data_IF_973985871370
#
_entry.id   IF_973985871370
#
_cell.length_a   1.000
_cell.length_b   1.000
_cell.length_c   1.000
_cell.angle_alpha   90.00
_cell.angle_beta   90.00
_cell.angle_gamma   90.00
#
_symmetry.space_group_name_H-M   'P 1'
#
loop_
_entity.id
_entity.type
_entity.pdbx_description
1 polymer ?
#
# COMPACT_ATOMS: atom_id res chain seq x y z
N UNK A 1 20.00 -17.53 -1.39
CA UNK A 1 18.61 -17.96 -2.11
C UNK A 1 17.95 -17.41 -1.03
N UNK A 2 17.21 -16.34 -0.89
CA UNK A 2 16.30 -15.65 0.02
C UNK A 2 15.11 -16.40 -0.36
N UNK A 3 14.22 -17.61 0.36
CA UNK A 3 13.12 -18.03 0.10
C UNK A 3 12.18 -16.85 1.38
N UNK A 4 11.60 -16.09 1.11
CA UNK A 4 10.31 -15.53 2.00
C UNK A 4 9.42 -14.44 0.93
N UNK A 5 9.60 -14.69 -0.15
CA UNK A 5 8.65 -13.95 -0.86
C UNK A 5 7.26 -14.53 -1.18
N UNK A 6 6.91 -15.72 -0.48
CA UNK A 6 6.19 -16.91 -1.22
C UNK A 6 4.91 -17.27 0.00
N UNK A 7 4.18 -16.14 0.44
CA UNK A 7 3.46 -16.61 1.36
C UNK A 7 2.04 -15.42 1.32
N UNK A 8 1.37 -15.16 -0.02
CA UNK A 8 0.13 -15.04 -0.12
C UNK A 8 -0.47 -15.22 -1.68
N UNK A 9 -1.74 -16.14 -1.46
CA UNK A 9 -2.29 -16.72 -2.90
C UNK A 9 -2.06 -15.22 -4.28
N UNK A 10 -1.58 -16.56 -4.76
CA UNK A 10 -0.91 -15.79 -6.62
C UNK A 10 -0.08 -15.00 -6.43
N UNK A 11 1.05 -14.95 -7.30
CA UNK A 11 2.04 -14.44 -7.37
C UNK A 11 1.96 -12.89 -7.68
N UNK A 12 1.34 -12.08 -7.26
CA UNK A 12 1.74 -10.47 -7.46
C UNK A 12 2.87 -10.32 -7.21
N UNK A 13 3.79 -10.63 -8.07
CA UNK A 13 5.14 -9.96 -8.60
C UNK A 13 4.79 -8.36 -8.34
N UNK A 14 6.04 -7.37 -7.84
CA UNK A 14 5.76 -6.06 -8.26
C UNK A 14 5.87 -5.98 -9.30
N UNK A 15 6.46 -6.49 -10.16
CA UNK A 15 6.01 -6.08 -11.65
C UNK A 15 5.15 -6.18 -12.44
N UNK A 16 3.98 -6.98 -11.81
CA UNK A 16 2.53 -7.00 -12.54
C UNK A 16 2.01 -6.40 -11.81
N UNK A 17 1.97 -5.47 -11.36
CA UNK A 17 1.06 -4.45 -10.24
C UNK A 17 0.70 -5.19 -8.68
N UNK A 18 2.00 -6.21 -8.31
CA UNK A 18 1.32 -6.65 -7.09
C UNK A 18 2.01 -6.07 -5.92
N UNK A 19 2.01 -6.29 -4.64
CA UNK A 19 2.47 -6.08 -3.78
C UNK A 19 3.04 -6.60 -2.68
N UNK A 20 4.32 -6.82 -2.58
CA UNK A 20 5.71 -6.83 -1.86
C UNK A 20 4.88 -6.43 0.12
N UNK A 21 4.50 -7.66 0.29
CA UNK A 21 4.23 -6.85 1.66
C UNK A 21 5.00 -8.03 3.03
N UNK A 22 5.53 -7.52 3.78
CA UNK A 22 7.16 -7.65 4.33
C UNK A 22 6.58 -7.46 5.79
N UNK A 23 7.13 -8.76 7.15
CA UNK A 23 6.86 -8.96 8.23
C UNK A 23 7.96 -7.67 8.48
N UNK A 24 7.69 -6.65 9.78
CA UNK A 24 8.46 -5.86 10.40
C UNK A 24 9.21 -6.32 11.91
N UNK A 25 10.22 -6.35 12.33
CA UNK A 25 10.44 -6.51 13.88
C UNK A 25 9.20 -5.78 14.82
N UNK A 26 8.86 -6.06 15.94
CA UNK A 26 8.40 -4.90 16.99
C UNK A 26 9.78 -3.79 18.23
N UNK A 27 10.57 -4.17 17.72
CA UNK A 27 12.34 -3.32 18.09
C UNK A 27 13.02 -2.67 17.84
N UNK A 28 14.09 -2.24 18.27
CA UNK A 28 14.84 -1.60 17.58
C UNK A 28 15.59 -1.84 16.36
N UNK A 29 15.39 -2.97 15.93
CA UNK A 29 16.11 -3.74 14.61
C UNK A 29 15.42 -3.28 13.63
N UNK A 30 13.90 -3.10 13.61
CA UNK A 30 12.84 -2.51 12.38
C UNK A 30 13.32 -2.02 11.55
N UNK A 31 14.38 -0.74 11.63
CA UNK A 31 15.18 -0.05 10.40
C UNK A 31 15.82 -0.60 10.14
N UNK A 32 16.46 -1.37 10.43
CA UNK A 32 17.66 -1.97 9.63
C UNK A 32 16.94 -3.22 9.02
N UNK A 33 15.64 -3.94 9.50
CA UNK A 33 14.80 -5.24 8.61
C UNK A 33 14.15 -4.49 7.82
N UNK A 34 13.70 -3.52 7.90
CA UNK A 34 12.85 -2.36 6.68
C UNK A 34 13.83 -1.91 5.61
N UNK A 35 15.32 -1.78 5.92
CA UNK A 35 16.42 -1.41 4.48
C UNK A 35 16.62 -2.28 3.96
N UNK A 36 17.11 -3.23 4.65
CA UNK A 36 17.05 -5.14 4.21
C UNK A 36 16.14 -5.28 3.22
N UNK A 37 14.99 -5.23 3.91
CA UNK A 37 14.16 -5.43 2.91
C UNK A 37 13.79 -4.52 1.37
N UNK A 38 13.99 -3.46 1.64
CA UNK A 38 13.55 -2.42 0.22
C UNK A 38 15.03 -2.51 0.14
N UNK A 39 16.12 -2.71 -0.09
CA UNK A 39 17.32 -2.44 -0.88
C UNK A 39 17.30 -3.86 -1.76
N UNK A 40 16.76 -5.00 -1.21
CA UNK A 40 16.69 -6.03 -2.12
C UNK A 40 15.47 -6.29 -2.98
N UNK A 41 14.77 -5.36 -2.86
CA UNK A 41 13.54 -4.69 -4.45
C UNK A 41 13.63 -4.44 -5.20
N UNK A 42 14.92 -3.21 -4.86
CA UNK A 42 15.13 -1.85 -5.61
C UNK A 42 15.84 -2.80 -7.09
N UNK A 43 16.18 -3.64 -7.00
CA UNK A 43 17.18 -3.61 -8.51
C UNK A 43 16.38 -4.49 -9.22
N UNK A 44 15.02 -5.09 -8.81
CA UNK A 44 13.97 -5.53 -9.36
C UNK A 44 12.92 -4.08 -10.12
N UNK A 45 13.47 -3.34 -9.53
CA UNK A 45 12.32 -1.70 -10.03
C UNK A 45 13.35 -1.01 -10.78
N UNK A 46 14.66 -1.78 -11.05
CA UNK A 46 15.30 -0.71 -11.61
C UNK A 46 15.74 0.82 -11.43
N UNK A 47 16.07 0.68 -9.92
CA UNK A 47 16.75 1.92 -9.54
C UNK A 47 17.73 2.12 -9.24
N UNK A 48 18.13 3.59 -9.39
CA UNK A 48 20.02 4.16 -9.28
C UNK A 48 20.33 3.85 -8.37
N UNK A 49 21.96 4.24 -7.76
CA UNK A 49 22.11 4.38 -6.10
C UNK A 49 21.87 5.31 -5.66
N UNK A 50 21.68 6.59 -5.69
CA UNK A 50 21.49 7.69 -5.22
C UNK A 50 19.82 7.72 -5.09
N UNK A 51 19.22 7.21 -6.02
CA UNK A 51 17.25 6.57 -5.72
C UNK A 51 17.42 6.16 -4.47
N UNK A 52 18.80 4.71 -4.44
CA UNK A 52 18.47 3.73 -3.42
C UNK A 52 18.76 4.70 -1.40
N UNK A 53 19.85 4.99 -1.53
CA UNK A 53 20.12 5.88 -0.53
C UNK A 53 18.83 6.86 0.10
N UNK A 54 18.18 7.87 -0.74
CA UNK A 54 17.09 8.16 -0.19
C UNK A 54 15.80 7.51 0.44
N UNK A 55 15.54 6.80 -0.67
CA UNK A 55 14.69 5.92 -0.13
C UNK A 55 14.76 4.80 0.75
N UNK A 56 16.34 4.33 0.94
CA UNK A 56 16.32 3.33 2.35
C UNK A 56 16.11 4.29 3.26
N UNK A 57 16.75 6.09 3.36
CA UNK A 57 16.36 6.77 4.78
C UNK A 57 14.89 6.69 5.06
N UNK A 58 14.04 7.39 4.48
CA UNK A 58 12.66 7.35 4.02
C UNK A 58 12.24 6.21 4.84
N UNK A 59 12.55 4.77 4.41
CA UNK A 59 12.32 4.14 4.81
C UNK A 59 12.51 3.70 6.21
N UNK A 60 13.81 4.01 6.55
CA UNK A 60 13.84 3.69 8.00
C UNK A 60 13.52 4.91 9.01
N UNK A 61 13.17 5.96 8.20
CA UNK A 61 11.90 6.91 9.19
C UNK A 61 10.55 6.65 9.10
N UNK A 62 9.95 6.08 8.56
CA UNK A 62 9.01 5.44 8.20
C UNK A 62 8.44 4.13 9.34
N UNK A 63 9.67 3.31 9.45
CA UNK A 63 9.80 2.21 10.01
C UNK A 63 9.90 2.42 11.58
N UNK A 64 11.06 3.60 11.87
CA UNK A 64 10.94 3.89 13.33
C UNK A 64 9.59 4.68 13.85
N UNK A 65 8.99 5.13 12.70
CA UNK A 65 7.92 5.93 13.41
C UNK A 65 6.65 4.87 13.77
N UNK A 66 6.53 3.93 13.05
CA UNK A 66 6.05 2.90 13.21
C UNK A 66 6.05 1.88 14.96
N UNK A 67 7.54 2.45 15.04
CA UNK A 67 7.76 1.71 16.51
C UNK A 67 7.57 2.13 17.54
N UNK A 68 7.70 3.61 17.02
CA UNK A 68 7.25 4.86 18.20
C UNK A 68 5.78 5.48 18.28
N UNK A 69 4.98 5.18 17.40
CA UNK A 69 3.98 5.28 17.60
C UNK A 69 2.65 4.26 17.36
N UNK A 70 3.06 3.11 17.20
CA UNK A 70 2.08 1.58 17.05
C UNK A 70 2.29 0.80 18.09
N UNK A 71 3.03 1.33 19.29
CA UNK A 71 3.53 0.36 20.39
C UNK A 71 2.29 -0.13 21.40
N UNK A 72 1.19 -0.85 21.29
CA UNK A 72 0.46 -1.28 22.50
C UNK A 72 1.25 -0.93 23.91
N UNK A 73 0.11 -0.86 25.27
CA UNK A 73 1.35 -1.09 26.29
C UNK A 73 1.26 -2.56 26.55
N UNK A 74 0.03 -3.41 26.25
CA UNK A 74 -0.16 -4.71 26.54
C UNK A 74 -0.32 -6.07 25.26
N UNK A 75 0.71 -6.04 24.15
CA UNK A 75 0.85 -6.87 22.88
C UNK A 75 1.52 -6.90 21.72
N UNK A 76 2.01 -8.16 21.06
CA UNK A 76 2.31 -8.19 19.96
C UNK A 76 2.03 -6.44 18.59
N UNK A 77 3.48 -5.98 18.39
CA UNK A 77 2.85 -5.55 17.29
C UNK A 77 3.49 -6.03 16.22
N UNK A 78 2.91 -6.61 15.18
CA UNK A 78 3.05 -7.20 13.97
C UNK A 78 2.90 -6.30 12.70
N UNK A 79 3.99 -5.19 12.82
CA UNK A 79 4.01 -4.46 11.93
C UNK A 79 4.67 -4.64 10.66
N UNK A 80 4.21 -4.05 9.33
CA UNK A 80 4.34 -4.80 8.10
C UNK A 80 4.81 -3.87 7.22
N UNK A 81 5.98 -4.07 6.22
CA UNK A 81 6.18 -3.05 5.09
C UNK A 81 5.67 -3.52 3.84
N UNK A 82 5.18 -2.69 2.69
CA UNK A 82 4.37 -3.06 1.92
C UNK A 82 5.39 -1.63 0.78
N UNK A 83 5.29 -2.90 -0.52
CA UNK A 83 6.54 -1.95 -1.27
C UNK A 83 5.52 -2.52 -2.99
N UNK A 84 5.01 -1.70 -3.52
CA UNK A 84 4.67 -1.49 -4.28
C UNK A 84 4.62 -0.38 -5.88
N UNK A 85 3.65 -0.59 -7.02
CA UNK A 85 3.76 0.15 -8.04
C UNK A 85 3.03 0.61 -7.87
N UNK A 86 2.73 2.28 -8.75
CA UNK A 86 1.26 2.49 -9.06
C UNK A 86 1.75 4.09 -10.11
N UNK A 87 0.60 3.96 -10.63
CA UNK A 87 0.50 5.59 -11.72
C UNK A 87 0.44 6.66 -10.84
N UNK A 88 0.90 7.77 -11.11
CA UNK A 88 0.67 9.40 -10.57
C UNK A 88 -0.88 9.70 -11.23
N UNK A 89 -1.74 9.33 -12.15
CA UNK A 89 -2.87 9.66 -12.68
C UNK A 89 -1.80 10.54 -13.99
N UNK A 90 -0.81 11.13 -14.00
CA UNK A 90 -0.47 12.05 -15.21
C UNK A 90 0.57 10.61 -16.09
N UNK A 91 0.60 10.18 -16.25
CA UNK A 91 1.07 8.56 -16.22
C UNK A 91 2.53 8.32 -16.24
N UNK A 92 3.06 8.89 -15.26
CA UNK A 92 4.17 8.11 -14.44
C UNK A 92 4.58 7.05 -13.63
N UNK A 93 5.08 6.40 -13.87
CA UNK A 93 4.89 5.14 -12.80
C UNK A 93 5.49 6.01 -11.67
N UNK A 94 5.10 5.74 -9.78
CA UNK A 94 5.86 6.03 -9.07
C UNK A 94 5.50 4.61 -7.74
N UNK A 95 6.74 4.44 -7.40
CA UNK A 95 7.14 3.86 -6.05
C UNK A 95 6.13 4.18 -5.04
N UNK A 96 5.85 3.22 -4.23
CA UNK A 96 4.90 3.40 -2.79
C UNK A 96 5.28 2.15 -1.87
N UNK A 97 6.22 2.85 -0.82
CA UNK A 97 5.77 2.18 0.36
C UNK A 97 5.30 2.38 1.26
N UNK A 98 4.64 1.49 2.16
CA UNK A 98 3.53 1.88 2.79
C UNK A 98 4.31 1.29 4.22
N UNK A 99 4.16 1.32 5.64
CA UNK A 99 3.94 0.69 7.13
C UNK A 99 3.07 0.86 7.25
N UNK A 100 2.53 -0.25 7.71
CA UNK A 100 1.28 -0.71 8.33
C UNK A 100 1.63 -1.16 10.33
N UNK A 101 0.12 -0.72 10.66
CA UNK A 101 0.54 -0.68 11.82
C UNK A 101 -0.93 -1.06 12.61
N UNK A 102 -1.20 -1.63 13.87
CA UNK A 102 -2.39 -1.82 14.59
C UNK A 102 -3.13 -0.88 15.08
N UNK A 103 -2.35 0.14 15.53
CA UNK A 103 -2.58 1.60 16.01
C UNK A 103 -3.49 2.34 15.23
N UNK A 104 -4.69 2.46 15.11
CA UNK A 104 -5.92 3.69 14.45
C UNK A 104 -5.36 4.83 14.63
N UNK A 105 -4.72 5.38 15.63
CA UNK A 105 -4.16 6.65 16.20
C UNK A 105 -3.75 7.23 15.30
N UNK A 106 -3.66 9.14 14.91
CA UNK A 106 -2.67 10.00 13.71
C UNK A 106 -2.35 10.68 15.16
N UNK A 107 -1.08 10.56 15.78
CA UNK A 107 -0.60 11.54 16.44
C UNK A 107 0.97 12.18 16.13
N UNK A 108 0.13 13.08 15.41
CA UNK A 108 1.63 14.30 14.52
C UNK A 108 2.50 14.66 15.90
N UNK A 109 3.83 14.50 15.71
CA UNK A 109 4.76 14.63 16.76
C UNK A 109 4.59 15.90 16.37
N UNK A 110 4.27 16.95 18.24
CA UNK A 110 4.59 18.16 18.28
C UNK A 110 6.48 18.48 17.50
N UNK A 111 6.66 19.72 17.20
CA UNK A 111 7.81 19.79 17.04
C UNK A 111 8.69 19.98 17.72
N UNK A 112 9.53 18.86 17.39
CA UNK A 112 10.90 18.79 19.27
C UNK A 112 11.21 20.17 19.20
N UNK A 113 11.75 20.73 19.99
CA UNK A 113 12.61 21.70 20.05
C UNK A 113 13.95 21.35 19.62
N UNK A 114 14.81 22.35 19.50
CA UNK A 114 16.39 22.66 18.52
C UNK A 114 17.33 20.98 19.09
N UNK A 115 16.40 20.38 20.23
CA UNK A 115 17.70 19.86 20.53
C UNK A 115 17.27 18.06 20.48
N UNK A 116 16.40 17.92 19.92
CA UNK A 116 15.70 16.69 20.04
C UNK A 116 15.86 16.06 18.64
N UNK A 117 16.65 15.26 18.34
CA UNK A 117 16.67 14.50 16.91
C UNK A 117 15.62 13.55 16.33
N UNK A 118 14.43 13.48 17.49
CA UNK A 118 13.68 12.69 17.28
C UNK A 118 12.23 13.59 16.57
N UNK A 119 11.53 13.18 15.80
CA UNK A 119 10.89 13.65 15.09
C UNK A 119 10.66 14.44 13.83
N UNK A 120 12.05 14.43 13.50
CA UNK A 120 12.60 15.16 12.00
C UNK A 120 12.03 14.06 10.49
N UNK A 121 11.42 12.53 11.29
CA UNK A 121 11.63 12.06 10.33
C UNK A 121 10.30 12.00 9.51
N UNK A 122 9.36 12.40 9.96
CA UNK A 122 7.98 12.83 8.36
C UNK A 122 8.45 14.18 7.75
N UNK A 123 9.54 15.28 8.49
CA UNK A 123 10.35 16.69 7.69
C UNK A 123 10.79 15.47 6.68
N UNK A 124 11.76 14.83 6.80
CA UNK A 124 12.41 14.37 5.38
C UNK A 124 11.76 13.85 4.88
N UNK A 125 10.91 12.84 4.61
CA UNK A 125 9.77 11.92 4.12
C UNK A 125 9.13 13.55 3.12
N UNK A 126 8.44 14.18 4.03
CA UNK A 126 8.35 15.74 3.03
C UNK A 126 9.08 16.12 1.96
N UNK A 127 10.30 16.66 2.82
CA UNK A 127 11.19 17.02 1.45
C UNK A 127 11.31 16.84 0.34
N UNK A 128 11.71 15.26 0.90
CA UNK A 128 12.30 13.91 -0.48
C UNK A 128 11.10 13.88 -1.37
N UNK A 129 9.92 13.66 -0.71
CA UNK A 129 8.76 12.80 -1.63
C UNK A 129 8.12 14.44 -2.28
N UNK A 130 8.23 15.38 -1.56
CA UNK A 130 7.75 16.88 -2.13
C UNK A 130 5.69 16.69 -2.32
N UNK A 131 5.89 16.12 -0.51
CA UNK A 131 4.75 16.33 -0.55
C UNK A 131 3.77 15.27 -0.44
N UNK A 132 4.21 14.12 -1.68
CA UNK A 132 3.52 12.49 -1.72
C UNK A 132 3.82 11.27 -0.51
N UNK A 133 3.30 11.87 0.47
CA UNK A 133 3.31 11.20 1.70
C UNK A 133 2.05 11.19 2.24
N UNK A 134 1.61 10.40 3.42
CA UNK A 134 0.29 10.50 4.53
C UNK A 134 -0.21 9.30 5.39
N UNK A 135 -1.22 9.44 5.47
CA UNK A 135 -1.68 8.11 6.40
C UNK A 135 -3.06 7.72 5.98
N UNK A 136 -3.74 6.61 6.39
CA UNK A 136 -5.06 6.23 5.63
C UNK A 136 -5.39 5.28 6.94
N UNK A 137 -6.60 4.56 6.98
CA UNK A 137 -7.16 3.78 7.61
C UNK A 137 -7.26 2.59 6.70
N UNK A 138 -6.36 1.47 7.64
CA UNK A 138 -6.08 0.13 6.14
C UNK A 138 -6.49 -1.07 7.32
N UNK A 139 -5.86 -2.63 6.84
CA UNK A 139 -6.01 -3.73 7.47
C UNK A 139 -4.66 -4.24 6.80
N UNK A 140 -4.68 -5.20 7.78
CA UNK A 140 -2.96 -5.92 7.61
C UNK A 140 -3.15 -7.21 6.57
N UNK A 141 -2.02 -7.28 5.83
CA UNK A 141 -1.72 -8.60 4.95
C UNK A 141 -1.62 -9.43 5.00
N UNK A 142 -0.49 -9.25 5.89
CA UNK A 142 0.20 -10.77 6.62
C UNK A 142 -0.34 -11.69 7.42
N UNK A 143 -1.72 -10.90 7.94
CA UNK A 143 -2.46 -11.78 9.22
C UNK A 143 -3.95 -12.41 8.71
N UNK A 144 -4.36 -13.38 9.22
CA UNK A 144 -5.60 -14.64 8.83
C UNK A 144 -6.24 -14.43 10.05
N UNK A 145 -7.08 -14.18 10.43
CA UNK A 145 -8.07 -12.96 10.01
C UNK A 145 -7.02 -11.13 9.65
N UNK A 146 -7.38 -10.51 8.55
CA UNK A 146 -7.40 -9.57 8.20
C UNK A 146 -7.60 -8.68 9.62
N UNK A 147 -6.32 -7.68 10.33
CA UNK A 147 -6.52 -6.55 11.48
C UNK A 147 -6.65 -5.60 10.76
N UNK A 148 -7.84 -4.44 11.55
CA UNK A 148 -7.72 -3.34 11.04
C UNK A 148 -6.53 -2.72 11.57
N UNK A 149 -6.31 -1.59 11.20
CA UNK A 149 -5.20 -0.45 11.85
C UNK A 149 -4.70 0.27 10.83
N UNK A 150 -3.40 1.15 10.91
CA UNK A 150 -3.43 2.40 9.78
C UNK A 150 -2.22 2.02 8.89
N UNK A 151 -2.05 2.84 7.58
CA UNK A 151 -1.12 2.54 6.71
C UNK A 151 -0.35 4.18 6.80
N UNK A 152 0.84 4.11 6.99
CA UNK A 152 1.50 5.10 6.67
C UNK A 152 2.25 5.40 5.57
N UNK A 153 2.25 6.23 4.46
CA UNK A 153 3.11 5.83 3.48
C UNK A 153 3.75 7.17 2.53
N UNK A 154 4.58 6.71 1.83
CA UNK A 154 5.25 7.88 0.92
C UNK A 154 5.05 7.01 -0.72
N UNK A 155 5.17 8.02 -1.58
CA UNK A 155 5.80 8.04 -3.11
C UNK A 155 6.29 8.44 -3.30
N UNK A 156 6.99 8.26 -4.59
CA UNK A 156 8.38 8.77 -5.31
C UNK A 156 8.37 8.50 -6.75
N UNK A 157 8.40 8.80 -7.73
CA UNK A 157 8.37 8.97 -9.40
C UNK A 157 9.73 7.44 -9.48
N UNK A 158 9.39 6.93 -10.38
CA UNK A 158 10.24 5.85 -10.80
C UNK A 158 10.70 6.54 -12.11
N UNK A 159 12.14 6.34 -12.14
CA UNK A 159 12.46 6.89 -14.07
C UNK A 159 12.06 5.77 -14.97
N UNK A 160 12.24 6.63 -16.13
CA UNK A 160 11.46 5.76 -17.12
C UNK A 160 11.91 4.50 -17.51
N UNK A 161 12.58 4.21 -17.18
CA UNK A 161 13.63 2.96 -17.27
C UNK A 161 12.54 1.67 -16.73
N UNK A 162 11.71 1.72 -15.31
CA UNK A 162 11.09 0.63 -14.91
C UNK A 162 9.50 1.29 -15.09
N UNK A 163 9.81 1.62 -16.11
CA UNK A 163 8.50 1.93 -17.13
C UNK A 163 7.75 0.71 -17.64
N UNK A 164 9.24 -0.26 -18.55
CA UNK A 164 8.46 -0.89 -19.34
C UNK A 164 8.10 -2.82 -18.69
N UNK A 165 8.18 -2.66 -18.08
CA UNK A 165 8.09 -3.91 -17.08
C UNK A 165 6.64 -4.29 -16.82
N UNK A 166 5.71 -2.97 -16.38
CA UNK A 166 4.41 -2.76 -16.10
C UNK A 166 3.30 -3.58 -16.84
N UNK A 167 3.64 -2.65 -18.11
CA UNK A 167 2.96 -2.44 -19.47
C UNK A 167 2.22 -3.79 -19.91
N UNK A 168 3.40 -4.98 -19.37
CA UNK A 168 3.29 -6.17 -20.33
C UNK A 168 2.18 -7.31 -19.95
N UNK A 169 1.44 -7.32 -18.97
CA UNK A 169 0.37 -7.77 -18.55
C UNK A 169 -1.23 -7.40 -19.05
N UNK A 170 -1.64 -7.81 -19.90
CA UNK A 170 -3.14 -7.52 -20.02
C UNK A 170 -3.68 -8.76 -19.30
N UNK A 171 -4.75 -8.34 -17.80
CA UNK A 171 -5.34 -9.38 -17.70
C UNK A 171 -7.34 -8.87 -18.78
N UNK A 172 -7.98 -9.91 -18.91
CA UNK A 172 -9.73 -9.61 -19.34
C UNK A 172 -10.13 -8.50 -18.08
N UNK A 173 -11.21 -7.86 -18.31
CA UNK A 173 -12.04 -7.09 -17.31
C UNK A 173 -12.27 -8.60 -16.63
N UNK A 174 -12.90 -9.31 -16.58
CA UNK A 174 -13.51 -10.35 -16.03
C UNK A 174 -12.44 -11.12 -14.47
N UNK A 175 -11.42 -10.94 -15.13
CA UNK A 175 -10.39 -11.93 -14.31
C UNK A 175 -9.82 -10.47 -13.56
N UNK A 176 -9.60 -9.86 -14.04
CA UNK A 176 -8.82 -8.97 -13.37
C UNK A 176 -10.36 -8.22 -11.96
N UNK A 177 -11.28 -8.22 -12.15
CA UNK A 177 -12.55 -7.89 -11.21
C UNK A 177 -12.57 -9.50 -10.43
N UNK A 178 -12.44 -10.42 -10.74
CA UNK A 178 -12.23 -12.10 -9.71
C UNK A 178 -11.01 -12.02 -8.83
N UNK A 179 -9.58 -10.85 -9.46
CA UNK A 179 -8.65 -11.16 -8.39
C UNK A 179 -8.23 -9.58 -7.76
N UNK A 180 -9.53 -8.58 -8.04
CA UNK A 180 -9.66 -7.28 -7.16
C UNK A 180 -10.56 -8.05 -5.92
N UNK A 181 -11.54 -8.49 -6.11
CA UNK A 181 -12.77 -9.62 -5.29
C UNK A 181 -11.51 -10.53 -4.35
N UNK A 182 -10.28 -11.26 -5.10
CA UNK A 182 -9.92 -12.14 -4.26
C UNK A 182 -8.70 -11.28 -3.22
N UNK A 183 -8.50 -10.19 -3.67
CA UNK A 183 -7.29 -9.19 -3.02
C UNK A 183 -8.19 -8.55 -1.97
N UNK A 184 -8.92 -8.45 -2.33
CA UNK A 184 -9.94 -7.44 -0.84
C UNK A 184 -10.88 -8.41 -0.30
N UNK A 185 -11.37 -9.91 -0.27
CA UNK A 185 -11.25 -11.20 0.79
C UNK A 185 -10.34 -11.46 1.45
N UNK A 186 -9.04 -11.30 0.79
CA UNK A 186 -7.56 -11.32 1.76
C UNK A 186 -7.36 -10.25 2.67
N UNK A 187 -8.18 -8.96 2.18
CA UNK A 187 -8.20 -7.94 3.44
C UNK A 187 -8.96 -7.96 4.56
N UNK A 188 -10.12 -9.35 4.11
CA UNK A 188 -11.48 -9.24 5.30
C UNK A 188 -12.66 -8.32 4.95
N UNK A 189 -12.59 -8.41 3.75
CA UNK A 189 -13.67 -7.86 2.77
C UNK A 189 -14.77 -8.60 2.25
N UNK A 190 -15.64 -9.42 2.93
CA UNK A 190 -16.26 -10.21 2.00
C UNK A 190 -17.49 -9.48 1.85
N UNK A 191 -18.27 -8.74 2.04
CA UNK A 191 -19.42 -7.94 1.61
C UNK A 191 -19.79 -7.64 0.46
N UNK A 192 -18.49 -7.76 -0.69
CA UNK A 192 -18.59 -7.38 -1.73
C UNK A 192 -18.67 -8.29 -2.92
N UNK A 193 -20.04 -8.61 -3.73
CA UNK A 193 -20.39 -10.19 -4.51
C UNK A 193 -19.56 -9.05 -5.94
N UNK A 194 -18.95 -10.21 -6.74
CA UNK A 194 -19.05 -10.56 -8.40
C UNK A 194 -20.52 -10.51 -8.84
N UNK A 195 -20.56 -9.71 -9.70
CA UNK A 195 -21.54 -9.77 -10.82
C UNK A 195 -21.01 -9.67 -12.51
N UNK A 196 -22.29 -9.33 -13.09
CA UNK A 196 -22.36 -8.66 -14.28
C UNK A 196 -24.03 -7.78 -14.52
N UNK A 197 -23.32 -6.92 -14.90
CA UNK A 197 -24.29 -6.13 -15.70
C UNK A 197 -24.01 -5.50 -17.06
N UNK A 198 -25.19 -5.70 -17.70
CA UNK A 198 -25.11 -5.29 -19.60
C UNK A 198 -23.45 -5.92 -20.22
N UNK A 199 -22.97 -6.81 -19.56
CA UNK A 199 -21.65 -7.01 -20.30
C UNK A 199 -20.47 -6.26 -19.18
N UNK A 200 -20.62 -5.57 -18.01
CA UNK A 200 -20.05 -4.90 -17.55
C UNK A 200 -19.29 -5.92 -16.00
N UNK A 201 -18.37 -6.29 -15.74
CA UNK A 201 -18.19 -6.71 -14.61
C UNK A 201 -17.93 -6.13 -13.68
N UNK A 202 -18.73 -6.24 -12.31
CA UNK A 202 -19.59 -5.70 -10.89
C UNK A 202 -18.72 -5.96 -9.42
N UNK A 203 -18.37 -5.85 -8.87
CA UNK A 203 -18.68 -5.76 -7.85
C UNK A 203 -19.73 -5.10 -6.91
N UNK A 204 -19.96 -5.64 -6.08
CA UNK A 204 -20.98 -4.60 -5.48
C UNK A 204 -21.25 -5.39 -3.98
N UNK A 205 -21.41 -4.23 -2.72
CA UNK A 205 -21.72 -5.05 -1.61
C UNK A 205 -23.46 -4.08 -1.15
N UNK A 206 -24.02 -4.39 0.10
CA UNK A 206 -25.49 -4.05 0.51
C UNK A 206 -25.24 -2.69 0.33
N UNK A 207 -24.91 -2.08 -0.81
CA UNK A 207 -25.12 -0.38 -1.42
C UNK A 207 -24.12 0.69 -0.86
N UNK A 208 -23.67 -0.11 -0.23
CA UNK A 208 -22.51 1.29 0.13
C UNK A 208 -21.21 1.61 -0.52
N UNK A 209 -20.47 0.22 -1.28
CA UNK A 209 -19.87 0.70 -2.69
C UNK A 209 -19.86 -0.45 -3.72
N UNK A 210 -20.01 0.10 -4.54
CA UNK A 210 -19.83 -0.44 -5.76
C UNK A 210 -18.40 0.06 -7.07
N UNK A 211 -17.96 -1.06 -7.72
CA UNK A 211 -16.83 -0.92 -8.23
C UNK A 211 -16.95 -1.84 -9.66
N UNK A 212 -17.26 -0.92 -10.82
CA UNK A 212 -17.18 -1.16 -11.93
C UNK A 212 -15.98 -1.87 -12.89
N UNK A 213 -15.52 -2.82 -13.56
CA UNK A 213 -14.42 -3.33 -14.79
C UNK A 213 -15.01 -2.90 -16.04
N UNK A 214 -14.39 -1.68 -16.83
CA UNK A 214 -15.02 -1.75 -18.38
C UNK A 214 -13.54 -1.26 -18.59
N UNK A 215 -13.39 -1.26 -19.39
CA UNK A 215 -12.37 -0.73 -21.10
C UNK A 215 -10.95 -0.14 -19.84
N UNK A 216 -10.22 -1.72 -19.65
CA UNK A 216 -9.31 -1.52 -18.50
C UNK A 216 -8.94 -0.74 -17.48
N UNK A 217 -9.97 -0.46 -16.91
CA UNK A 217 -10.32 0.12 -16.03
C UNK A 217 -11.18 0.19 -14.69
N UNK A 218 -10.64 -0.07 -13.54
CA UNK A 218 -11.78 -0.22 -12.13
C UNK A 218 -12.23 1.30 -11.89
N UNK A 219 -13.68 1.74 -11.73
CA UNK A 219 -14.05 2.53 -11.22
C UNK A 219 -14.79 2.12 -10.26
N UNK A 220 -14.98 2.89 -9.45
CA UNK A 220 -15.91 3.01 -7.93
C UNK A 220 -16.57 4.14 -7.95
N UNK A 221 -17.49 3.58 -6.67
CA UNK A 221 -18.16 5.00 -6.09
C UNK A 221 -18.75 4.43 -4.92
N UNK A 222 -18.76 5.23 -3.76
CA UNK A 222 -19.16 4.77 -2.51
C UNK A 222 -20.75 5.69 -2.33
N UNK A 223 -21.25 4.76 -1.05
CA UNK A 223 -22.35 6.07 -0.78
C UNK A 223 -22.18 7.17 -0.07
N UNK A 224 -20.87 7.72 0.41
CA UNK A 224 -20.34 8.67 0.91
C UNK A 224 -20.22 10.16 -0.02
N UNK A 225 -19.92 9.59 -0.85
CA UNK A 225 -19.75 10.09 -2.69
C UNK A 225 -18.62 10.43 -2.70
N UNK A 226 -17.47 9.31 -2.09
CA UNK A 226 -16.27 9.33 -2.66
C UNK A 226 -15.76 8.51 -4.07
N UNK A 227 -15.68 9.08 -5.49
CA UNK A 227 -15.42 8.16 -6.63
C UNK A 227 -13.92 7.99 -6.80
N UNK A 228 -13.93 7.36 -7.62
CA UNK A 228 -12.48 6.94 -8.74
C UNK A 228 -12.59 6.32 -9.35
N UNK A 229 -11.12 6.43 -10.37
CA UNK A 229 -11.16 5.68 -11.69
C UNK A 229 -9.37 5.08 -11.72
N UNK A 230 -8.61 4.39 -11.66
CA UNK A 230 -7.53 3.72 -12.13
C UNK A 230 -7.66 2.28 -13.47
N UNK A 231 -6.01 2.22 -13.67
CA UNK A 231 -5.80 1.27 -14.90
C UNK A 231 -6.44 -0.21 -14.16
N UNK A 232 -6.46 -1.04 -14.64
CA UNK A 232 -6.16 -2.29 -14.31
C UNK A 232 -4.82 -2.67 -14.01
N UNK A 233 -3.86 -1.84 -14.51
CA UNK A 233 -2.47 -2.60 -14.13
C UNK A 233 -1.75 -1.87 -12.13
N UNK A 234 -2.86 -1.18 -11.74
CA UNK A 234 -3.02 -0.25 -10.52
C UNK A 234 -3.83 -1.17 -9.91
N UNK A 235 -4.12 -2.53 -9.92
CA UNK A 235 -4.69 -2.84 -8.94
C UNK A 235 -4.95 -3.22 -7.32
N UNK A 236 -3.64 -3.00 -7.70
CA UNK A 236 -2.54 -2.56 -6.14
C UNK A 236 -3.46 -1.48 -5.17
N UNK A 237 -2.93 -0.52 -6.06
CA UNK A 237 -3.31 0.75 -5.35
C UNK A 237 -5.24 0.97 -5.26
N UNK A 238 -5.61 0.50 -6.48
CA UNK A 238 -7.26 0.38 -6.50
C UNK A 238 -7.52 -0.36 -5.16
N UNK A 239 -6.89 -1.47 -5.00
CA UNK A 239 -7.70 -2.09 -3.35
C UNK A 239 -7.35 -1.89 -2.07
N UNK A 240 -6.19 -1.00 -1.78
CA UNK A 240 -6.11 0.52 -1.48
C UNK A 240 -6.61 1.16 -0.37
N UNK A 241 -7.12 1.52 -1.86
CA UNK A 241 -8.18 2.87 -2.08
C UNK A 241 -9.88 2.48 -1.89
N UNK A 242 -9.93 1.41 -1.94
CA UNK A 242 -11.25 0.88 -1.89
C UNK A 242 -11.45 0.35 -0.24
N UNK A 243 -10.21 -0.61 0.33
CA UNK A 243 -9.91 -0.77 1.81
C UNK A 243 -9.53 0.22 2.98
N UNK A 244 -9.72 1.88 1.95
CA UNK A 244 -9.30 2.84 2.63
C UNK A 244 -10.90 3.11 2.68
N UNK A 245 -11.75 3.64 1.81
CA UNK A 245 -12.85 3.74 1.91
C UNK A 245 -14.12 3.05 2.55
N UNK A 246 -13.46 1.90 2.65
CA UNK A 246 -14.38 0.55 3.32
C UNK A 246 -13.73 0.68 4.75
N UNK A 247 -12.71 1.12 5.23
CA UNK A 247 -12.09 1.57 6.31
C UNK A 247 -13.00 3.00 7.31
N UNK A 248 -12.95 3.97 6.46
CA UNK A 248 -13.31 5.19 6.67
C UNK A 248 -14.85 5.30 6.72
N UNK A 249 -15.66 4.39 6.21
CA UNK A 249 -17.13 4.15 6.42
C UNK A 249 -17.67 3.75 7.67
N UNK A 250 -16.64 2.51 8.20
CA UNK A 250 -16.96 1.74 9.25
C UNK A 250 -16.35 2.14 10.38
N UNK A 251 -15.59 3.03 10.38
CA UNK A 251 -15.22 4.10 11.65
C UNK A 251 -16.19 4.12 12.29
N UNK A 252 -16.74 3.66 12.79
CA UNK A 252 -17.79 3.84 14.00
C UNK A 252 -16.87 4.24 15.53
#
# INVERSE_FOLDING_TARGET
MTKAAATCGIPWRLENGGCAALPLPADDSIARVARAHVTGLLPALGLSVQDVDDITLMVSELATNVLQHATPADGAADPELWVYQRTDGRGRDELVVKAFDMFRGWRPQAPAGPMLEHGRGLEIIELLTQGRWGHHPSRSRLRTPAVRGKATWFALPLPRTARRIRHMWRTDEPHATRDLHALLLQRGIDDLTPGDELGISILSGHGDLTVWCESATFRWCARSGESGKLPIADITEVCEQLVRIWESMNDD
#
